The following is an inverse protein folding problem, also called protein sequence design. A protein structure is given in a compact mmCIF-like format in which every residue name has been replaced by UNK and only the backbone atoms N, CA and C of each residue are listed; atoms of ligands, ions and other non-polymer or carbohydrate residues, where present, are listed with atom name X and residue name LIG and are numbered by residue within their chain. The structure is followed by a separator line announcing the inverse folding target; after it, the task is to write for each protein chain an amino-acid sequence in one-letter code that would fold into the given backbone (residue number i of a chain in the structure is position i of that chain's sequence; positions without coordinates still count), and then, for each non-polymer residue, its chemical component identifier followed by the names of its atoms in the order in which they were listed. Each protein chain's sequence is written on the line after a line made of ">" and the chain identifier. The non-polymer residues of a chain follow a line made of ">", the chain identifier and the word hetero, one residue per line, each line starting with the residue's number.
data_IF_347929519548
#
_entry.id   IF_347929519548
#
_cell.length_a   1.000
_cell.length_b   1.000
_cell.length_c   1.000
_cell.angle_alpha   90.00
_cell.angle_beta   90.00
_cell.angle_gamma   90.00
#
_symmetry.space_group_name_H-M   'P 1'
#
loop_
_entity.id
_entity.type
_entity.pdbx_description
1 polymer ?
#
# COMPACT_ATOMS: atom_id res chain seq x y z
N UNK A 1 32.73 14.84 39.27
CA UNK A 1 31.93 15.24 38.48
C UNK A 1 31.75 14.47 37.41
N UNK A 2 30.31 13.45 37.00
CA UNK A 2 30.25 12.47 36.05
C UNK A 2 29.56 13.35 35.12
N UNK A 3 30.19 13.49 34.04
CA UNK A 3 29.15 13.75 32.57
C UNK A 3 28.00 13.85 32.16
N UNK A 4 26.60 14.57 32.36
CA UNK A 4 25.52 14.10 31.34
C UNK A 4 25.71 14.32 30.08
N UNK A 5 25.67 13.32 29.25
CA UNK A 5 25.42 13.17 27.96
C UNK A 5 23.93 13.47 27.91
N UNK A 6 23.19 14.97 27.85
CA UNK A 6 22.04 14.83 27.27
C UNK A 6 21.87 14.24 25.38
N UNK A 7 21.57 13.18 25.90
CA UNK A 7 20.94 12.79 24.23
C UNK A 7 19.53 13.30 23.81
N UNK A 8 20.13 14.26 23.09
CA UNK A 8 18.89 15.42 22.64
C UNK A 8 18.40 14.69 21.56
N UNK A 9 18.05 13.25 20.96
CA UNK A 9 17.45 12.55 20.24
C UNK A 9 15.70 12.31 20.29
N UNK A 10 15.51 12.67 21.62
CA UNK A 10 14.13 12.49 22.14
C UNK A 10 12.85 12.93 21.54
N UNK A 11 12.68 13.57 20.79
CA UNK A 11 11.98 14.62 19.79
C UNK A 11 11.33 14.43 18.26
N UNK A 12 12.16 13.87 18.11
CA UNK A 12 11.88 13.74 16.86
C UNK A 12 10.74 12.89 16.24
N UNK A 13 9.28 13.15 16.25
CA UNK A 13 8.69 12.27 15.28
C UNK A 13 9.45 11.31 14.55
N UNK A 14 9.25 9.95 14.68
CA UNK A 14 9.80 9.24 13.57
C UNK A 14 8.69 9.08 12.29
N UNK A 15 9.31 9.88 11.33
CA UNK A 15 8.49 10.34 9.88
C UNK A 15 8.32 8.63 9.61
N UNK A 16 6.92 8.10 9.90
CA UNK A 16 6.25 6.97 9.42
C UNK A 16 7.10 6.27 7.93
N UNK A 17 7.86 5.50 7.90
CA UNK A 17 9.17 5.40 7.24
C UNK A 17 8.07 5.00 5.95
N UNK A 18 7.92 5.17 4.88
CA UNK A 18 7.40 4.78 3.26
C UNK A 18 6.77 3.11 3.44
N UNK A 19 7.78 1.81 4.20
CA UNK A 19 7.55 0.39 4.34
C UNK A 19 6.40 0.37 5.16
N UNK A 20 6.51 1.47 6.85
CA UNK A 20 5.35 1.00 7.58
C UNK A 20 4.11 1.06 6.60
N UNK A 21 3.51 1.93 6.18
CA UNK A 21 2.49 2.75 5.34
C UNK A 21 2.55 1.26 4.11
N UNK A 22 3.24 1.00 3.64
CA UNK A 22 3.22 -0.29 2.40
C UNK A 22 2.85 -1.59 3.36
N UNK A 23 3.36 -1.90 4.67
CA UNK A 23 3.39 -3.28 5.16
C UNK A 23 1.72 -3.16 5.39
N UNK A 24 0.90 -1.69 6.44
CA UNK A 24 -0.24 -1.55 6.23
C UNK A 24 -1.61 -1.52 5.54
N UNK A 25 -0.89 -1.02 4.45
CA UNK A 25 -1.80 -0.90 2.61
C UNK A 25 -1.64 -3.06 2.53
N UNK A 26 -0.82 -3.63 2.70
CA UNK A 26 -0.45 -5.41 2.10
C UNK A 26 -1.30 -6.13 3.41
N UNK A 27 -1.40 -5.36 4.87
CA UNK A 27 -2.23 -6.35 5.80
C UNK A 27 -3.67 -6.04 5.88
N UNK A 28 -3.76 -4.74 5.43
CA UNK A 28 -5.50 -4.53 4.92
C UNK A 28 -5.99 -5.28 4.07
N UNK A 29 -5.17 -5.32 2.35
CA UNK A 29 -5.69 -6.38 1.33
C UNK A 29 -5.98 -8.10 1.80
N UNK A 30 -5.04 -8.23 3.06
CA UNK A 30 -4.59 -9.53 3.20
C UNK A 30 -5.72 -10.16 4.15
N UNK A 31 -6.35 -9.88 5.17
CA UNK A 31 -6.80 -9.57 6.54
C UNK A 31 -8.61 -9.49 6.20
N UNK A 32 -8.84 -10.73 6.21
CA UNK A 32 -10.17 -10.76 6.21
C UNK A 32 -11.51 -9.60 6.95
N UNK A 33 -10.57 -9.26 8.11
CA UNK A 33 -10.70 -7.81 9.45
C UNK A 33 -11.37 -6.69 8.07
N UNK A 34 -10.54 -6.48 7.12
CA UNK A 34 -10.75 -5.25 6.26
C UNK A 34 -12.28 -5.31 5.58
N UNK A 35 -13.32 -4.84 6.30
CA UNK A 35 -15.11 -4.86 5.88
C UNK A 35 -14.49 -3.07 5.56
N UNK A 36 -13.57 -2.12 5.11
CA UNK A 36 -13.98 -0.60 5.19
C UNK A 36 -12.68 -0.60 3.91
N UNK A 37 -12.11 -1.74 3.13
CA UNK A 37 -11.09 -1.41 1.90
C UNK A 37 -12.68 -1.18 0.29
N UNK A 38 -12.28 -0.28 -0.13
CA UNK A 38 -12.38 -0.03 -1.41
C UNK A 38 -12.94 -1.83 -2.32
N UNK A 39 -12.84 -2.47 -1.68
CA UNK A 39 -12.86 -3.72 -2.09
C UNK A 39 -13.51 -4.86 -1.52
N UNK A 40 -14.23 -4.34 -0.52
CA UNK A 40 -15.63 -5.40 0.42
C UNK A 40 -16.77 -5.93 -0.32
N UNK A 41 -16.83 -5.18 -1.38
CA UNK A 41 -17.77 -5.48 -2.99
C UNK A 41 -17.35 -6.58 -3.49
N UNK A 42 -16.17 -7.01 -3.60
CA UNK A 42 -15.44 -7.89 -4.51
C UNK A 42 -14.23 -9.28 -3.60
N UNK A 43 -15.18 -9.81 -2.46
CA UNK A 43 -15.05 -10.89 -2.10
C UNK A 43 -14.44 -12.30 -3.41
N UNK A 44 -14.83 -12.23 -4.35
CA UNK A 44 -14.54 -13.32 -5.27
C UNK A 44 -13.25 -12.97 -6.03
N UNK A 45 -12.82 -12.19 -6.14
CA UNK A 45 -11.35 -11.38 -6.55
C UNK A 45 -10.66 -11.12 -5.45
N UNK A 46 -10.90 -10.96 -4.44
CA UNK A 46 -9.60 -11.00 -3.18
C UNK A 46 -9.30 -12.12 -2.57
N UNK A 47 -10.48 -13.59 -2.81
CA UNK A 47 -10.17 -14.74 -2.67
C UNK A 47 -9.27 -15.07 -3.44
N UNK A 48 -9.77 -15.09 -4.67
CA UNK A 48 -8.53 -15.22 -6.15
C UNK A 48 -7.17 -15.11 -5.60
N UNK A 49 -6.82 -13.39 -5.02
CA UNK A 49 -5.72 -13.17 -5.15
C UNK A 49 -5.04 -13.78 -3.98
N UNK A 50 -5.92 -13.62 -2.63
CA UNK A 50 -4.94 -14.83 -1.85
C UNK A 50 -4.37 -15.98 -2.12
N UNK A 51 -5.11 -16.55 -2.57
CA UNK A 51 -4.44 -18.22 -3.07
C UNK A 51 -3.77 -17.61 -3.93
N UNK A 52 -3.41 -17.23 -4.91
CA UNK A 52 -2.77 -17.29 -6.38
C UNK A 52 -1.42 -16.15 -5.78
N UNK A 53 -1.44 -15.28 -5.27
CA UNK A 53 -0.47 -14.24 -4.47
C UNK A 53 0.34 -14.60 -3.32
N UNK A 54 -0.61 -14.87 -2.40
CA UNK A 54 -0.32 -15.12 -0.78
C UNK A 54 0.31 -16.61 -0.78
N UNK A 55 -0.82 -17.81 -1.59
CA UNK A 55 -0.66 -18.99 -1.10
C UNK A 55 0.03 -19.81 -2.15
N UNK A 56 0.36 -18.87 -3.12
CA UNK A 56 1.32 -19.42 -4.01
C UNK A 56 1.27 -20.37 -5.37
N UNK A 57 -0.65 -20.50 -4.80
CA UNK A 57 -1.13 -21.96 -5.44
C UNK A 57 -1.47 -21.57 -7.45
N UNK A 58 -1.11 -22.63 -8.29
CA UNK A 58 -1.69 -22.58 -9.01
C UNK A 58 -2.77 -21.64 -9.52
N UNK A 59 -3.22 -21.01 -10.64
CA UNK A 59 -4.57 -20.27 -11.02
C UNK A 59 -5.54 -21.03 -11.54
N UNK A 60 -5.13 -21.86 -11.89
CA UNK A 60 -6.47 -23.12 -12.50
C UNK A 60 -6.38 -23.96 -10.68
N UNK A 61 -5.85 -24.01 -10.14
CA UNK A 61 -6.20 -24.84 -8.60
C UNK A 61 -6.89 -23.93 -7.91
N UNK A 62 -6.57 -22.51 -8.32
CA UNK A 62 -7.00 -21.59 -7.13
C UNK A 62 -8.77 -21.46 -7.78
N UNK A 63 -8.82 -21.68 -9.35
CA UNK A 63 -9.99 -21.22 -9.81
C UNK A 63 -10.98 -22.30 -9.53
N UNK A 64 -10.39 -23.48 -9.69
CA UNK A 64 -11.19 -25.02 -9.24
C UNK A 64 -11.63 -25.08 -7.77
N UNK A 65 -10.54 -24.19 -7.15
CA UNK A 65 -11.25 -24.17 -5.24
C UNK A 65 -12.23 -23.77 -5.22
N UNK A 66 -12.14 -22.48 -6.06
CA UNK A 66 -13.51 -21.61 -5.78
C UNK A 66 -14.71 -21.79 -6.86
N UNK A 67 -14.56 -22.65 -7.47
CA UNK A 67 -15.71 -23.11 -8.59
C UNK A 67 -16.14 -22.28 -9.48
N UNK A 68 -15.20 -21.78 -10.25
CA UNK A 68 -15.37 -20.32 -11.16
C UNK A 68 -14.50 -21.06 -12.43
N UNK A 69 -15.12 -20.07 -13.40
CA UNK A 69 -14.59 -20.84 -14.70
C UNK A 69 -13.22 -20.32 -14.46
N UNK A 70 -12.40 -20.90 -15.73
CA UNK A 70 -10.92 -20.00 -15.68
C UNK A 70 -10.43 -18.77 -16.46
N UNK A 71 -11.89 -18.27 -17.09
CA UNK A 71 -11.99 -17.23 -17.31
C UNK A 71 -12.36 -16.06 -16.42
N UNK A 72 -13.01 -15.70 -16.09
CA UNK A 72 -13.97 -15.36 -14.89
C UNK A 72 -12.60 -15.03 -13.32
N UNK A 73 -11.82 -16.26 -13.83
CA UNK A 73 -10.46 -16.01 -12.41
C UNK A 73 -9.53 -15.12 -13.40
N UNK A 74 -9.35 -15.61 -14.16
CA UNK A 74 -8.34 -14.23 -14.72
C UNK A 74 -9.33 -12.85 -14.85
N UNK A 75 -9.85 -12.68 -15.19
CA UNK A 75 -10.87 -11.48 -14.96
C UNK A 75 -10.89 -10.40 -13.87
N UNK A 76 -10.86 -11.81 -13.13
CA UNK A 76 -11.64 -11.10 -11.14
C UNK A 76 -9.94 -10.95 -10.85
N UNK A 77 -8.88 -11.70 -11.15
CA UNK A 77 -7.25 -11.30 -10.78
C UNK A 77 -7.05 -10.29 -11.53
N UNK A 78 -6.80 -10.19 -12.78
CA UNK A 78 -6.58 -8.50 -13.67
C UNK A 78 -6.72 -7.35 -12.93
N UNK A 79 -8.09 -7.13 -13.13
CA UNK A 79 -9.04 -6.03 -12.41
C UNK A 79 -8.08 -5.64 -10.84
N UNK A 80 -8.40 -6.47 -10.01
CA UNK A 80 -8.28 -6.74 -8.88
C UNK A 80 -6.65 -6.02 -8.58
N UNK A 81 -5.68 -6.56 -9.51
CA UNK A 81 -4.01 -6.77 -9.72
C UNK A 81 -3.99 -5.19 -10.57
N UNK A 82 -5.16 -4.63 -11.02
CA UNK A 82 -5.21 -3.32 -11.59
C UNK A 82 -5.42 -1.67 -10.57
N UNK A 83 -6.55 -2.14 -9.75
CA UNK A 83 -6.86 -1.36 -9.12
C UNK A 83 -5.84 -1.70 -7.85
N UNK A 84 -5.09 -2.65 -7.09
CA UNK A 84 -4.62 -2.23 -6.45
C UNK A 84 -2.99 -1.56 -6.81
N UNK A 85 -3.06 -1.56 -8.15
CA UNK A 85 -1.55 -0.81 -8.50
C UNK A 85 -1.96 0.64 -8.46
N UNK A 86 -3.24 1.10 -8.99
CA UNK A 86 -3.69 2.57 -8.82
C UNK A 86 -4.13 2.63 -7.64
N UNK A 87 -3.95 2.12 -6.85
CA UNK A 87 -4.22 2.57 -4.81
C UNK A 87 -2.69 3.03 -4.51
N UNK A 88 -1.50 1.77 -5.01
CA UNK A 88 -0.26 1.97 -4.97
C UNK A 88 0.24 3.52 -5.14
N UNK A 89 -0.04 3.50 -6.27
CA UNK A 89 0.09 4.63 -7.10
C UNK A 89 -0.52 6.28 -6.41
N UNK A 90 -1.58 6.18 -6.34
CA UNK A 90 -1.97 7.23 -5.43
C UNK A 90 -1.44 7.44 -3.41
N UNK A 91 -1.34 6.18 -2.90
CA UNK A 91 -0.32 6.12 -1.87
C UNK A 91 0.85 6.86 -2.34
N UNK A 92 1.51 5.99 -3.01
CA UNK A 92 3.30 7.03 -3.52
C UNK A 92 2.98 8.56 -3.58
N UNK A 93 2.16 9.23 -4.92
CA UNK A 93 1.78 10.43 -5.05
C UNK A 93 1.36 11.05 -3.68
N UNK A 94 0.49 10.78 -2.52
CA UNK A 94 0.09 11.32 -1.70
C UNK A 94 1.38 11.38 -0.64
N UNK A 95 2.18 11.13 -0.64
CA UNK A 95 3.21 11.18 -0.07
C UNK A 95 4.47 11.79 -0.89
N UNK A 96 4.61 12.25 -1.66
CA UNK A 96 5.48 13.14 -2.44
C UNK A 96 5.33 14.60 -1.93
N UNK A 97 6.54 15.35 -1.21
CA UNK A 97 6.39 16.17 -0.47
C UNK A 97 6.00 17.26 -1.64
N UNK A 98 5.36 18.33 -1.24
CA UNK A 98 5.33 19.31 -2.07
C UNK A 98 6.80 19.97 -3.04
N UNK A 99 6.79 20.32 -4.20
CA UNK A 99 8.05 20.18 -4.60
C UNK A 99 8.10 21.88 -4.06
N UNK A 100 9.30 22.14 -3.31
CA UNK A 100 9.67 23.08 -2.81
C UNK A 100 10.44 24.22 -4.14
N UNK A 101 8.89 25.02 -4.35
CA UNK A 101 9.64 26.44 -5.61
C UNK A 101 10.15 27.33 -4.29
N UNK A 102 11.20 27.34 -4.43
CA UNK A 102 12.19 28.08 -4.06
C UNK A 102 11.81 28.93 -4.73
N UNK A 103 11.18 30.42 -4.29
CA UNK A 103 11.42 31.55 -4.96
C UNK A 103 12.09 32.13 -3.65
N UNK A 104 12.98 32.32 -4.15
CA UNK A 104 14.01 33.39 -3.60
C UNK A 104 13.92 34.61 -4.14
N UNK A 105 12.98 35.41 -3.82
CA UNK A 105 12.84 37.08 -3.79
C UNK A 105 14.50 37.55 -3.98
N UNK A 106 14.95 37.62 -4.68
CA UNK A 106 16.07 38.36 -5.20
C UNK A 106 15.64 39.55 -4.43
N UNK A 107 16.31 40.22 -2.92
CA UNK A 107 15.62 41.71 -2.87
C UNK A 107 16.99 42.02 -2.96
N UNK A 108 17.20 42.89 -4.56
CA UNK A 108 18.09 44.15 -4.85
C UNK A 108 18.04 44.78 -3.58
N UNK A 109 18.40 45.52 -2.61
CA UNK A 109 18.72 46.48 -2.56
C UNK A 109 20.19 47.31 -3.23
N UNK A 110 19.66 47.99 -3.49
CA UNK A 110 20.59 49.43 -4.23
C UNK A 110 22.04 50.18 -3.67
#
# INVERSE_FOLDING_TARGET
>A
MPRITSDWNSGVPRQPSSDDDLRVFFSRMTCACAETSAYADAPMARAMFNRVEVMKQPRTLAASALGIAPGDATYLLSGLREDVAKDFVLLLDAKRPPAKTNYEKEISDE
#
